data_IF_745294440853
#
_entry.id   IF_745294440853
#
_cell.length_a   1.000
_cell.length_b   1.000
_cell.length_c   1.000
_cell.angle_alpha   90.00
_cell.angle_beta   90.00
_cell.angle_gamma   90.00
#
_symmetry.space_group_name_H-M   'P 1'
#
loop_
_entity.id
_entity.type
_entity.pdbx_description
1 polymer ?
#
# COMPACT_ATOMS: atom_id res chain seq x y z
N UNK A 1 -0.14 17.10 0.01
CA UNK A 1 -0.97 16.18 0.36
C UNK A 1 -0.09 15.15 -0.44
N UNK A 2 0.65 14.16 0.33
CA UNK A 2 0.90 12.73 -0.09
C UNK A 2 0.46 11.88 -1.06
N UNK A 3 0.94 11.14 -2.63
CA UNK A 3 -0.04 10.66 -3.15
C UNK A 3 -0.61 9.51 -2.99
N UNK A 4 0.03 9.09 -1.95
CA UNK A 4 -0.25 7.55 -1.11
C UNK A 4 -1.52 7.98 -0.13
N UNK A 5 -1.29 8.91 0.10
CA UNK A 5 -1.99 9.12 1.47
C UNK A 5 -4.03 9.49 0.89
N UNK A 6 -3.77 9.94 -0.60
CA UNK A 6 -4.63 10.70 -1.29
C UNK A 6 -5.50 9.12 -1.57
N UNK A 7 -4.95 7.96 -2.04
CA UNK A 7 -5.32 6.96 -2.37
C UNK A 7 -5.87 6.04 -1.84
N UNK A 8 -5.23 5.89 -0.10
CA UNK A 8 -6.29 5.50 0.90
C UNK A 8 -7.02 5.87 1.98
N UNK A 9 -6.94 7.32 1.62
CA UNK A 9 -8.66 8.03 1.45
C UNK A 9 -9.23 7.92 0.88
N UNK A 10 -9.11 7.98 -0.74
CA UNK A 10 -9.77 8.35 -1.77
C UNK A 10 -10.60 6.59 -1.89
N UNK A 11 -9.91 5.63 -1.66
CA UNK A 11 -10.13 3.95 -0.99
C UNK A 11 -11.01 3.77 0.29
N UNK A 12 -10.96 4.16 0.92
CA UNK A 12 -11.80 4.27 2.42
C UNK A 12 -13.14 4.91 2.05
N UNK A 13 -13.02 6.11 1.61
CA UNK A 13 -14.18 7.34 1.29
C UNK A 13 -15.08 6.42 0.65
N UNK A 14 -14.70 5.37 -0.43
CA UNK A 14 -15.68 4.49 -0.90
C UNK A 14 -16.05 2.76 -0.80
N UNK A 15 -15.92 2.89 0.35
CA UNK A 15 -16.49 1.87 1.97
C UNK A 15 -15.32 1.25 1.30
N UNK A 16 -14.40 0.53 0.43
CA UNK A 16 -13.47 -0.53 0.24
C UNK A 16 -12.14 -0.60 1.40
N UNK A 17 -11.46 -1.45 1.29
CA UNK A 17 -10.28 -1.94 2.16
C UNK A 17 -9.14 -0.99 1.34
N UNK A 18 -8.02 -1.37 1.78
CA UNK A 18 -6.74 -0.67 1.57
C UNK A 18 -6.34 -1.12 0.20
N UNK A 19 -5.31 -0.54 -0.22
CA UNK A 19 -4.70 -0.62 -1.32
C UNK A 19 -3.46 -1.86 -1.32
N UNK A 20 -2.61 -2.42 -2.58
CA UNK A 20 -1.82 -3.65 -2.13
C UNK A 20 -0.13 -2.19 -2.30
N UNK A 21 0.23 -2.84 -1.95
CA UNK A 21 2.01 -1.44 -2.42
C UNK A 21 2.15 -2.00 -3.96
N UNK A 22 2.43 -2.82 -4.76
CA UNK A 22 2.19 -2.91 -6.02
C UNK A 22 1.43 -1.72 -6.94
N UNK A 23 0.44 -1.46 -5.97
CA UNK A 23 -0.99 -0.65 -6.50
C UNK A 23 -0.69 0.69 -6.28
N UNK A 24 0.00 0.74 -4.82
CA UNK A 24 0.27 2.32 -4.46
C UNK A 24 1.60 2.97 -5.14
N UNK A 25 2.57 2.33 -5.64
CA UNK A 25 3.58 2.13 -6.36
C UNK A 25 3.50 2.82 -7.77
N UNK A 26 3.00 1.84 -8.20
CA UNK A 26 2.65 1.91 -10.07
C UNK A 26 1.73 2.95 -10.01
N UNK A 27 0.54 3.62 -9.68
CA UNK A 27 -0.02 4.73 -9.29
C UNK A 27 1.15 5.84 -9.52
N UNK A 28 1.89 6.11 -8.96
CA UNK A 28 3.26 6.94 -10.03
C UNK A 28 3.28 7.30 -10.66
N UNK A 29 2.93 6.61 -11.78
CA UNK A 29 3.17 6.77 -13.40
C UNK A 29 1.83 7.96 -13.99
N UNK A 30 1.00 7.98 -13.01
CA UNK A 30 -0.63 8.67 -13.22
C UNK A 30 -0.50 10.12 -12.60
N UNK A 31 0.88 10.34 -11.72
CA UNK A 31 1.14 11.69 -10.87
C UNK A 31 1.18 12.89 -11.95
N UNK A 32 0.24 14.01 -11.66
CA UNK A 32 0.45 15.03 -13.11
C UNK A 32 1.51 16.10 -12.81
N UNK A 33 2.72 15.90 -12.05
CA UNK A 33 3.48 16.84 -12.37
C UNK A 33 4.84 15.65 -12.60
N UNK A 34 5.21 16.23 -14.04
CA UNK A 34 6.28 15.74 -14.64
C UNK A 34 7.66 15.89 -13.83
N UNK A 35 8.59 15.31 -13.81
CA UNK A 35 9.51 15.31 -13.17
C UNK A 35 9.81 14.74 -11.88
N UNK A 36 8.35 14.31 -11.05
CA UNK A 36 8.74 13.48 -9.69
C UNK A 36 9.86 12.22 -9.85
N UNK A 37 10.19 12.38 -8.64
CA UNK A 37 11.46 10.57 -8.21
C UNK A 37 10.16 10.08 -7.66
N UNK A 38 10.17 9.07 -8.81
CA UNK A 38 9.61 7.75 -8.00
C UNK A 38 10.08 7.10 -6.64
N UNK A 39 8.97 6.94 -6.13
CA UNK A 39 9.22 6.63 -4.30
C UNK A 39 8.87 4.77 -4.54
N UNK A 40 10.32 3.98 -4.42
CA UNK A 40 10.58 2.83 -4.09
C UNK A 40 9.52 2.78 -2.55
N UNK A 41 9.53 1.04 -3.16
CA UNK A 41 8.63 0.57 -1.59
C UNK A 41 9.12 0.69 0.13
N UNK A 42 10.61 0.76 -0.05
CA UNK A 42 11.83 1.31 1.40
C UNK A 42 10.85 2.86 1.22
N UNK A 43 11.54 3.44 0.77
CA UNK A 43 11.12 5.09 0.66
C UNK A 43 9.53 5.30 1.00
N UNK A 44 8.61 4.59 0.35
CA UNK A 44 7.26 4.37 0.93
C UNK A 44 6.97 4.08 2.02
N UNK A 45 7.39 3.20 2.76
CA UNK A 45 7.40 2.33 4.32
C UNK A 45 7.68 3.24 4.92
N UNK A 46 8.77 4.00 4.65
CA UNK A 46 10.13 5.29 5.30
C UNK A 46 8.78 6.03 5.70
N UNK A 47 8.69 7.17 4.79
CA UNK A 47 7.76 8.46 4.54
C UNK A 47 6.27 7.70 5.29
N UNK A 48 5.42 6.65 4.99
CA UNK A 48 4.57 6.36 6.27
C UNK A 48 4.38 6.42 7.46
N UNK A 49 5.83 5.53 8.14
CA UNK A 49 6.16 5.73 9.47
C UNK A 49 6.42 6.39 10.34
N UNK A 50 7.37 7.98 9.70
CA UNK A 50 7.76 9.16 10.02
C UNK A 50 6.70 10.45 9.88
N UNK A 51 5.74 9.97 8.56
CA UNK A 51 5.18 11.12 8.12
C UNK A 51 3.69 10.82 7.93
N UNK A 52 2.93 10.71 8.77
CA UNK A 52 1.11 10.31 8.77
C UNK A 52 0.31 11.10 9.35
N UNK A 53 -0.67 11.51 8.86
CA UNK A 53 -1.37 12.37 9.60
C UNK A 53 -2.74 11.13 10.06
N UNK A 54 -2.94 10.27 10.38
CA UNK A 54 -3.48 9.19 10.38
C UNK A 54 -2.36 8.01 10.46
N UNK A 55 -3.21 6.86 11.22
CA UNK A 55 -2.14 5.30 11.22
C UNK A 55 -2.96 4.93 10.33
N UNK A 56 -1.80 3.97 9.23
CA UNK A 56 -1.62 3.73 8.15
C UNK A 56 -1.23 2.52 8.97
N UNK A 57 -2.25 0.82 8.47
CA UNK A 57 -2.13 -0.24 8.87
C UNK A 57 -1.83 -1.26 7.34
N UNK A 58 -0.18 -2.29 7.60
CA UNK A 58 -0.45 -3.03 6.80
C UNK A 58 -0.78 -4.41 7.32
N UNK A 59 -1.55 -5.33 6.13
CA UNK A 59 -2.76 -5.84 6.62
C UNK A 59 -2.79 -6.91 5.68
N UNK A 60 -3.07 -8.60 5.78
CA UNK A 60 -3.49 -9.46 4.61
C UNK A 60 -5.03 -9.11 4.32
N UNK A 61 -5.14 -9.58 3.30
CA UNK A 61 -6.75 -9.22 2.51
C UNK A 61 -6.59 -10.89 1.76
N UNK A 62 -7.56 -11.32 2.38
CA UNK A 62 -8.18 -12.61 1.97
C UNK A 62 -9.10 -12.75 0.64
N UNK A 63 -10.03 -11.47 0.25
CA UNK A 63 -10.55 -11.22 -0.99
C UNK A 63 -8.83 -11.28 -2.07
N UNK A 64 -7.88 -10.95 -2.01
CA UNK A 64 -7.49 -10.61 -3.21
C UNK A 64 -6.05 -11.53 -3.05
N UNK A 65 -6.03 -11.88 -1.98
CA UNK A 65 -4.72 -12.74 -1.12
C UNK A 65 -3.21 -12.48 -1.03
N UNK A 66 -3.21 -11.48 -0.55
CA UNK A 66 -2.15 -10.11 -0.23
C UNK A 66 -2.09 -9.13 0.38
N UNK A 67 -1.02 -8.38 0.86
CA UNK A 67 -0.75 -7.70 1.72
C UNK A 67 -1.54 -5.98 1.09
N UNK A 68 -2.46 -5.55 2.03
CA UNK A 68 -2.57 -4.05 1.33
C UNK A 68 -2.15 -3.02 2.51
N UNK A 69 -2.43 -1.56 2.35
CA UNK A 69 -1.62 -0.67 2.94
C UNK A 69 -3.59 -0.41 3.63
N UNK A 70 -3.80 0.03 4.20
CA UNK A 70 -5.25 0.54 4.76
C UNK A 70 -5.17 2.21 5.85
N UNK A 71 -6.06 2.89 6.18
CA UNK A 71 -6.16 3.52 6.86
C UNK A 71 -6.99 2.70 8.12
N UNK A 72 -6.00 2.82 9.14
CA UNK A 72 -6.15 1.84 9.86
C UNK A 72 -8.09 2.27 10.67
N UNK A 73 -8.51 0.48 11.17
CA UNK A 73 -9.90 0.61 11.59
C UNK A 73 -9.46 0.23 13.41
N UNK A 74 -9.73 0.66 14.40
CA UNK A 74 -8.99 0.65 15.80
C UNK A 74 -9.24 -0.59 16.50
N UNK A 75 -10.13 -1.50 16.03
CA UNK A 75 -10.63 -3.03 15.94
C UNK A 75 -9.63 -3.87 15.76
N UNK A 76 -8.73 -3.87 15.05
CA UNK A 76 -7.90 -4.78 14.16
C UNK A 76 -6.71 -5.28 15.69
N UNK A 77 -6.04 -6.25 15.81
CA UNK A 77 -5.16 -6.70 16.61
C UNK A 77 -3.89 -6.18 15.96
N UNK A 78 -3.18 -5.54 15.82
CA UNK A 78 -1.75 -5.07 15.67
C UNK A 78 -0.52 -4.80 16.43
N UNK A 79 0.26 -5.05 15.81
CA UNK A 79 1.90 -4.64 16.68
C UNK A 79 2.47 -3.31 15.65
N UNK A 80 3.46 -2.74 16.65
CA UNK A 80 4.08 -1.02 15.62
C UNK A 80 5.54 -1.47 15.39
N UNK A 81 5.61 -1.51 14.36
CA UNK A 81 7.50 -2.11 13.87
C UNK A 81 8.06 -0.93 14.69
N UNK A 82 9.25 -1.41 14.73
CA UNK A 82 10.49 -0.24 15.29
C UNK A 82 11.53 0.63 13.82
N UNK A 83 11.89 1.16 14.15
CA UNK A 83 12.70 1.63 13.06
C UNK A 83 13.69 2.69 13.83
N UNK A 84 14.80 2.04 13.81
CA UNK A 84 15.74 2.74 14.16
C UNK A 84 15.99 2.44 15.74
N UNK A 85 15.23 1.49 16.38
CA UNK A 85 15.23 1.01 17.95
C UNK A 85 13.78 1.72 18.30
N UNK A 86 12.91 2.65 17.39
CA UNK A 86 11.87 3.57 17.98
C UNK A 86 10.59 2.91 17.76
N UNK A 87 9.52 2.41 18.05
CA UNK A 87 8.41 2.25 17.77
C UNK A 87 7.63 3.45 16.70
N UNK A 88 7.12 2.60 15.72
CA UNK A 88 6.32 3.71 14.81
C UNK A 88 5.11 3.50 14.78
N UNK A 89 4.61 4.82 15.76
CA UNK A 89 2.76 4.69 15.43
C UNK A 89 2.12 5.20 14.74
N UNK A 90 2.29 5.71 13.38
CA UNK A 90 2.05 5.79 12.54
C UNK A 90 1.89 4.68 11.08
N UNK A 91 2.86 3.55 10.97
CA UNK A 91 2.24 2.37 11.18
C UNK A 91 2.28 1.44 11.33
N UNK A 92 1.26 0.13 11.62
CA UNK A 92 0.60 -0.74 12.24
C UNK A 92 0.81 -1.93 11.27
N UNK A 93 1.11 -3.08 11.73
CA UNK A 93 1.14 -4.35 11.48
C UNK A 93 0.17 -5.05 11.82
N UNK A 94 -0.94 -5.49 11.15
CA UNK A 94 -1.98 -6.80 11.86
C UNK A 94 -1.26 -7.84 12.23
N UNK A 95 -1.84 -8.44 12.98
CA UNK A 95 -1.37 -9.95 13.76
C UNK A 95 -1.93 -10.85 12.51
N UNK A 96 -0.78 -11.36 12.16
CA UNK A 96 -2.09 -12.28 10.76
C UNK A 96 -0.76 -13.68 10.63
N UNK A 97 -0.87 -14.84 9.81
CA UNK A 97 -0.51 -15.75 9.28
C UNK A 97 1.19 -15.61 9.24
N UNK A 98 1.32 -13.92 8.48
CA UNK A 98 2.58 -13.60 7.39
C UNK A 98 3.61 -12.88 9.02
N UNK A 99 4.51 -13.49 9.24
CA UNK A 99 5.40 -12.80 9.76
C UNK A 99 6.42 -12.01 9.03
N UNK A 100 5.87 -11.17 9.01
CA UNK A 100 7.12 -9.76 8.47
C UNK A 100 7.74 -9.38 9.35
N UNK A 101 8.50 -9.79 9.91
CA UNK A 101 9.13 -9.26 11.00
C UNK A 101 8.83 -8.11 12.27
N UNK A 102 9.78 -7.40 12.94
CA UNK A 102 9.12 -6.88 13.91
C UNK A 102 9.79 -5.07 13.63
N UNK A 103 10.96 -4.98 12.95
CA UNK A 103 11.30 -3.35 12.55
C UNK A 103 10.36 -3.53 11.35
N UNK A 104 10.95 -2.11 10.63
CA UNK A 104 10.43 -1.63 9.56
C UNK A 104 11.82 -1.71 8.68
N UNK A 105 12.94 -2.25 8.83
CA UNK A 105 13.91 -2.51 7.94
C UNK A 105 13.27 -4.32 7.32
N UNK A 106 12.95 -5.04 8.11
CA UNK A 106 12.33 -6.49 8.23
C UNK A 106 11.39 -6.67 7.33
N UNK A 107 10.72 -5.47 7.69
CA UNK A 107 9.39 -5.77 6.90
C UNK A 107 9.37 -5.45 5.23
N UNK A 108 10.48 -3.98 4.71
CA UNK A 108 10.82 -3.07 3.82
C UNK A 108 11.21 -4.72 2.83
N UNK A 109 12.00 -5.46 3.57
CA UNK A 109 13.46 -6.47 2.92
C UNK A 109 12.17 -7.79 2.39
N UNK A 110 10.87 -7.96 2.98
CA UNK A 110 9.75 -8.83 2.82
C UNK A 110 9.36 -8.52 1.53
N UNK A 111 8.69 -7.24 2.14
CA UNK A 111 7.43 -6.61 1.10
C UNK A 111 8.63 -6.38 -0.03
N UNK A 112 9.49 -6.05 -0.72
CA UNK A 112 10.47 -5.73 -1.65
C UNK A 112 10.69 -7.32 -2.05
N UNK A 113 11.32 -7.93 -1.62
CA UNK A 113 11.02 -9.33 -1.96
C UNK A 113 10.16 -9.92 -2.62
N UNK A 114 8.64 -9.86 -1.98
CA UNK A 114 7.38 -10.22 -2.47
C UNK A 114 6.74 -9.78 -3.38
N UNK A 115 7.13 -8.66 -3.70
CA UNK A 115 6.77 -7.42 -4.96
C UNK A 115 7.63 -6.94 -5.67
N UNK A 116 8.99 -7.77 -5.75
CA UNK A 116 9.71 -7.23 -6.86
C UNK A 116 8.89 -7.88 -8.04
N UNK A 117 8.62 -9.16 -8.17
CA UNK A 117 8.52 -9.62 -9.84
C UNK A 117 6.72 -8.59 -10.40
N UNK A 118 6.05 -8.76 -9.83
CA UNK A 118 5.15 -7.70 -10.14
C UNK A 118 4.85 -6.39 -10.32
N UNK A 119 5.61 -5.71 -9.46
CA UNK A 119 6.54 -4.63 -9.93
C UNK A 119 7.21 -4.27 -11.00
N UNK A 120 7.83 -5.26 -11.27
CA UNK A 120 8.65 -5.33 -12.41
C UNK A 120 8.04 -5.82 -13.96
N UNK A 121 7.30 -6.62 -13.63
CA UNK A 121 6.44 -6.95 -14.45
C UNK A 121 5.11 -6.13 -15.28
N UNK A 122 4.95 -4.69 -14.21
CA UNK A 122 4.09 -3.86 -14.10
C UNK A 122 2.82 -4.48 -14.07
N UNK A 123 2.53 -5.46 -13.39
CA UNK A 123 1.32 -6.08 -12.76
C UNK A 123 0.94 -5.48 -11.38
N UNK A 124 0.29 -4.02 -11.59
CA UNK A 124 0.14 -3.41 -10.30
C UNK A 124 -0.88 -3.57 -9.47
N UNK A 125 -2.23 -4.11 -10.20
CA UNK A 125 -3.31 -4.74 -9.11
C UNK A 125 -3.73 -6.22 -9.35
N UNK A 126 -3.97 -6.51 -8.15
CA UNK A 126 -4.47 -7.23 -7.30
C UNK A 126 -6.21 -8.20 -7.71
N UNK A 127 -6.09 -9.04 -8.49
CA UNK A 127 -7.71 -9.74 -8.77
C UNK A 127 -8.15 -10.23 -7.62
N UNK A 128 -9.56 -9.83 -7.16
CA UNK A 128 -10.55 -10.98 -6.01
C UNK A 128 -10.51 -12.86 -6.80
N UNK A 129 -9.57 -13.08 -6.00
CA UNK A 129 -9.60 -14.39 -6.13
C UNK A 129 -9.65 -15.11 -4.61
N UNK A 130 -10.44 -14.86 -3.77
CA UNK A 130 -10.94 -15.84 -3.17
C UNK A 130 -10.73 -17.38 -2.60
N UNK A 131 -10.82 -17.59 -3.89
CA UNK A 131 -10.60 -19.28 -3.62
C UNK A 131 -9.10 -19.72 -3.95
N UNK A 132 -8.54 -18.94 -4.07
CA UNK A 132 -6.60 -18.74 -4.49
C UNK A 132 -6.14 -18.79 -3.23
N UNK A 133 -4.91 -19.72 -3.11
CA UNK A 133 -3.62 -19.19 -2.46
C UNK A 133 -2.99 -17.84 -2.42
N UNK A 134 -3.04 -17.44 -3.58
CA UNK A 134 -1.73 -16.51 -4.05
C UNK A 134 -2.71 -15.24 -4.68
N UNK A 135 -2.02 -14.48 -4.74
CA UNK A 135 -2.54 -13.37 -5.44
C UNK A 135 -2.40 -13.62 -6.64
N UNK A 136 -3.76 -12.93 -7.96
CA UNK A 136 -3.57 -12.95 -8.89
C UNK A 136 -3.17 -11.58 -9.65
N UNK A 137 -1.95 -11.03 -9.47
CA UNK A 137 -1.45 -9.85 -10.55
C UNK A 137 -2.29 -9.32 -11.78
N UNK A 138 -2.49 -8.77 -12.27
CA UNK A 138 -2.67 -7.86 -13.80
C UNK A 138 -2.23 -6.33 -14.03
N UNK A 139 -2.30 -6.10 -15.36
CA UNK A 139 -1.84 -4.68 -15.52
C UNK A 139 -3.17 -3.92 -14.25
N UNK A 140 -3.35 -2.52 -14.51
CA UNK A 140 -4.04 -1.22 -14.08
C UNK A 140 -5.52 -1.60 -15.40
N UNK A 141 -6.36 -2.11 -14.92
CA UNK A 141 -7.90 -1.93 -15.74
C UNK A 141 -7.95 -0.42 -16.01
N UNK A 142 -8.44 -0.37 -17.64
CA UNK A 142 -8.93 0.95 -17.72
C UNK A 142 -9.94 1.49 -17.63
N UNK A 143 -11.43 0.46 -16.76
CA UNK A 143 -12.39 0.70 -16.68
C UNK A 143 -12.30 1.22 -15.10
N UNK A 144 -11.60 1.03 -13.84
CA UNK A 144 -11.64 1.06 -12.70
C UNK A 144 -10.44 1.48 -12.20
N UNK A 145 -9.34 0.67 -11.95
CA UNK A 145 -8.13 1.18 -12.08
C UNK A 145 -7.89 2.85 -12.22
N UNK A 146 -7.50 2.70 -13.50
CA UNK A 146 -6.87 3.96 -13.94
C UNK A 146 -7.83 5.25 -13.72
N UNK A 147 -9.04 4.56 -14.05
CA UNK A 147 -9.96 5.91 -13.69
C UNK A 147 -9.98 6.36 -11.87
N UNK A 148 -9.51 5.43 -11.50
CA UNK A 148 -9.86 5.30 -9.89
C UNK A 148 -8.66 6.41 -9.16
N UNK A 149 -7.38 5.99 -10.18
CA UNK A 149 -5.99 6.52 -9.63
C UNK A 149 -6.47 8.16 -10.23
N UNK A 150 -6.55 8.42 -11.39
CA UNK A 150 -6.39 9.47 -11.67
C UNK A 150 -7.36 10.74 -11.54
N UNK A 151 -8.93 10.39 -10.81
CA UNK A 151 -10.12 11.19 -10.33
C UNK A 151 -8.91 11.32 -9.25
N UNK A 152 -8.52 10.16 -8.34
CA UNK A 152 -8.11 10.70 -6.75
C UNK A 152 -6.91 12.17 -6.92
N UNK A 153 -6.00 11.85 -8.02
CA UNK A 153 -5.16 12.92 -8.04
C UNK A 153 -5.43 14.25 -8.66
N UNK A 154 -6.71 14.18 -9.00
CA UNK A 154 -7.69 15.66 -9.16
C UNK A 154 -6.95 16.40 -8.39
N UNK A 155 -7.33 15.94 -6.65
CA UNK A 155 -7.07 16.88 -5.67
C UNK A 155 -5.76 17.01 -5.49
N UNK A 156 -4.63 17.00 -6.49
CA UNK A 156 -3.38 17.33 -6.47
C UNK A 156 -3.22 18.70 -6.95
N UNK A 157 -4.18 18.76 -7.69
CA UNK A 157 -4.31 19.62 -8.75
C UNK A 157 -4.07 21.34 -8.50
N UNK A 158 -5.39 20.95 -6.92
CA UNK A 158 -5.71 22.20 -6.37
C UNK A 158 -4.59 22.51 -5.06
#
# INVERSE_FOLDING_TARGET
MKYWKILLKEQRDKGKSGLSIPFIIGSQAYLPFKNHSKQSISELLIDISQNNSFETSLRYCMNTQTLILEVRKTKNAVYFPKYKGNEQKNLSVAISFDNLGESIEEIIKELEDRFKEPIDKQLFSAEPNSDKRTAVWRKYTDYEDIPFITNSFKKLKN
#
